data_IF_001330972848
#
_entry.id   IF_001330972848
#
_cell.length_a   1.000
_cell.length_b   1.000
_cell.length_c   1.000
_cell.angle_alpha   90.00
_cell.angle_beta   90.00
_cell.angle_gamma   90.00
#
_symmetry.space_group_name_H-M   'P 1'
#
loop_
_entity.id
_entity.type
_entity.pdbx_description
1 polymer ?
#
# COMPACT_ATOMS: atom_id res chain seq x y z
N UNK A 1 -8.82 8.24 -5.43
CA UNK A 1 -8.19 7.37 -4.41
C UNK A 1 -10.06 7.27 -3.19
N UNK A 2 -9.94 5.94 -2.54
CA UNK A 2 -10.94 5.73 -1.94
C UNK A 2 -10.31 5.70 -0.38
N UNK A 3 -11.15 5.93 0.88
CA UNK A 3 -10.84 5.94 1.84
C UNK A 3 -12.06 5.70 2.67
N UNK A 4 -12.12 4.34 3.64
CA UNK A 4 -13.52 3.64 4.26
C UNK A 4 -13.22 3.88 5.74
N UNK A 5 -14.24 4.16 6.60
CA UNK A 5 -13.95 4.25 7.62
C UNK A 5 -14.14 3.00 8.51
N UNK A 6 -14.07 2.44 9.31
CA UNK A 6 -13.87 1.54 10.64
C UNK A 6 -14.03 2.03 12.17
N UNK A 7 -14.72 1.58 12.65
CA UNK A 7 -14.45 2.14 13.99
C UNK A 7 -13.76 1.17 15.32
N UNK A 8 -13.42 -0.05 14.30
CA UNK A 8 -12.29 -0.92 15.10
C UNK A 8 -11.52 -1.40 13.73
N UNK A 9 -10.50 -2.47 14.15
CA UNK A 9 -9.41 -3.00 13.08
C UNK A 9 -10.17 -4.39 12.79
N UNK A 10 -11.03 -5.07 13.38
CA UNK A 10 -11.36 -6.66 12.93
C UNK A 10 -11.63 -6.70 11.65
N UNK A 11 -11.32 -8.02 11.37
CA UNK A 11 -11.61 -8.24 10.17
C UNK A 11 -12.64 -8.31 9.20
N UNK A 12 -13.78 -8.40 9.81
CA UNK A 12 -15.03 -8.67 9.76
C UNK A 12 -15.02 -6.76 8.23
N UNK A 13 -14.82 -5.56 8.84
CA UNK A 13 -14.52 -4.42 8.08
C UNK A 13 -14.10 -4.33 6.62
N UNK A 14 -12.74 -4.66 6.57
CA UNK A 14 -12.55 -5.10 5.11
C UNK A 14 -12.82 -6.21 4.89
N UNK A 15 -13.66 -7.19 4.85
CA UNK A 15 -14.24 -8.82 4.27
C UNK A 15 -15.47 -7.23 3.95
N UNK A 16 -16.19 -6.62 4.60
CA UNK A 16 -17.37 -5.70 4.06
C UNK A 16 -17.04 -4.62 2.91
N UNK A 17 -16.30 -4.23 3.44
CA UNK A 17 -15.88 -3.34 2.46
C UNK A 17 -15.53 -3.90 0.97
N UNK A 18 -14.84 -4.93 1.02
CA UNK A 18 -14.64 -5.48 -0.02
C UNK A 18 -14.47 -7.12 -0.50
N UNK A 19 -16.94 -7.04 -0.28
CA UNK A 19 -17.55 -7.86 -0.41
C UNK A 19 -17.65 -8.55 -1.82
N UNK A 20 -17.73 -7.06 -2.66
CA UNK A 20 -17.61 -7.06 -3.88
C UNK A 20 -16.44 -6.91 -4.92
N UNK A 21 -15.20 -6.96 -4.27
CA UNK A 21 -14.33 -7.05 -5.05
C UNK A 21 -13.44 -8.02 -5.52
N UNK A 22 -13.17 -8.22 -6.88
CA UNK A 22 -11.46 -9.53 -7.07
C UNK A 22 -10.95 -8.75 -7.86
N UNK A 23 -9.53 -9.51 -7.55
CA UNK A 23 -7.94 -8.83 -8.15
C UNK A 23 -6.89 -9.09 -7.14
N UNK A 24 -6.26 -7.95 -7.23
CA UNK A 24 -4.91 -7.70 -6.47
C UNK A 24 -5.20 -6.90 -5.65
N UNK A 25 -4.63 -7.49 -4.20
CA UNK A 25 -4.92 -6.59 -2.93
C UNK A 25 -3.49 -6.99 -2.31
N UNK A 26 -2.84 -5.34 -2.28
CA UNK A 26 -1.66 -5.15 -2.07
C UNK A 26 -1.87 -4.77 -0.60
N UNK A 27 -1.14 -4.92 0.35
CA UNK A 27 -1.11 -4.70 1.56
C UNK A 27 0.08 -5.26 2.66
N UNK A 28 -0.25 -4.92 4.15
CA UNK A 28 0.75 -5.41 5.07
C UNK A 28 0.82 -6.99 5.32
N UNK A 29 0.94 -7.52 6.03
CA UNK A 29 0.90 -8.80 6.49
C UNK A 29 -0.01 -8.46 7.65
N UNK A 30 -1.11 -7.27 8.07
CA UNK A 30 -2.13 -7.30 9.06
C UNK A 30 -3.42 -8.83 8.66
N UNK A 31 -3.26 -9.77 9.93
CA UNK A 31 -3.80 -10.73 10.14
C UNK A 31 -5.66 -10.54 9.79
N UNK A 32 -5.79 -9.31 10.42
CA UNK A 32 -7.56 -8.91 9.37
C UNK A 32 -7.56 -8.98 8.46
N UNK A 33 -6.52 -9.31 7.63
CA UNK A 33 -6.97 -9.20 5.94
C UNK A 33 -6.62 -10.85 5.31
N UNK A 34 -6.35 -11.81 6.54
CA UNK A 34 -6.45 -13.36 5.98
C UNK A 34 -7.69 -13.69 5.59
N UNK A 35 -8.91 -13.32 5.98
CA UNK A 35 -10.62 -14.01 4.94
C UNK A 35 -10.47 -13.54 4.25
N UNK A 36 -10.01 -12.90 3.58
CA UNK A 36 -10.36 -11.89 1.99
C UNK A 36 -9.63 -12.86 1.36
N UNK A 37 -8.46 -13.73 1.30
CA UNK A 37 -7.46 -14.50 0.58
C UNK A 37 -7.90 -15.98 0.58
N UNK A 38 -8.84 -16.62 1.21
CA UNK A 38 -9.47 -18.20 1.63
C UNK A 38 -10.22 -18.28 0.53
N UNK A 39 -10.60 -17.55 -0.09
CA UNK A 39 -11.94 -18.44 -1.43
C UNK A 39 -10.87 -18.04 -2.87
N UNK A 40 -10.21 -17.44 -2.76
CA UNK A 40 -9.04 -17.10 -4.00
C UNK A 40 -9.39 -15.99 -4.89
N UNK A 41 -10.63 -15.42 -4.66
CA UNK A 41 -11.13 -13.77 -5.17
C UNK A 41 -10.33 -12.95 -5.24
N UNK A 42 -10.03 -12.86 -4.09
CA UNK A 42 -8.31 -11.87 -3.89
C UNK A 42 -7.26 -12.40 -4.17
N UNK A 43 -6.23 -11.81 -4.74
CA UNK A 43 -4.58 -12.12 -4.73
C UNK A 43 -3.94 -11.49 -4.08
N UNK A 44 -3.22 -11.94 -2.82
CA UNK A 44 -2.33 -11.15 -2.10
C UNK A 44 -1.25 -11.08 -2.72
N UNK A 45 -0.88 -9.56 -2.63
CA UNK A 45 0.15 -9.18 -2.79
C UNK A 45 1.09 -8.42 -1.32
N UNK A 46 2.16 -8.66 -0.91
CA UNK A 46 2.71 -8.44 0.07
C UNK A 46 3.72 -7.29 -0.14
N UNK A 47 3.87 -6.57 0.96
CA UNK A 47 4.79 -5.28 1.10
C UNK A 47 6.26 -5.34 1.68
N UNK A 48 6.95 -5.17 0.64
CA UNK A 48 8.94 -5.48 1.08
C UNK A 48 9.09 -4.14 1.55
N UNK A 49 8.31 -3.28 1.83
CA UNK A 49 8.69 -2.04 2.92
C UNK A 49 8.96 -2.47 3.95
N UNK A 50 7.80 -3.12 4.64
CA UNK A 50 7.63 -3.86 5.69
C UNK A 50 8.04 -5.12 6.13
N UNK A 51 8.57 -5.79 5.40
CA UNK A 51 9.76 -6.60 5.45
C UNK A 51 10.96 -6.45 5.95
N UNK A 52 11.85 -5.35 5.13
CA UNK A 52 12.88 -4.54 5.27
C UNK A 52 12.88 -4.04 6.42
N UNK A 53 12.01 -3.50 6.98
CA UNK A 53 11.91 -2.16 7.83
C UNK A 53 12.09 -3.25 9.34
N UNK A 54 11.53 -4.78 9.46
CA UNK A 54 11.88 -5.49 10.87
C UNK A 54 13.28 -6.32 10.61
N UNK A 55 13.85 -6.47 9.16
CA UNK A 55 15.70 -6.45 9.21
C UNK A 55 16.14 -5.23 9.90
N UNK A 56 15.85 -3.84 9.25
CA UNK A 56 16.31 -2.37 9.23
C UNK A 56 16.62 -2.19 11.00
N UNK A 57 15.23 -2.73 11.61
CA UNK A 57 15.45 -2.47 13.27
C UNK A 57 16.05 -3.18 13.68
N UNK A 58 16.58 -4.28 13.35
CA UNK A 58 17.44 -5.55 13.97
C UNK A 58 19.04 -4.64 13.71
N UNK A 59 19.04 -4.45 12.84
CA UNK A 59 20.19 -3.79 11.65
C UNK A 59 20.59 -2.39 12.78
N UNK A 60 19.74 -1.45 13.14
CA UNK A 60 19.97 -0.42 13.45
C UNK A 60 20.18 -0.24 15.15
N UNK A 61 19.63 -1.64 15.88
CA UNK A 61 20.28 -2.57 17.33
C UNK A 61 21.26 -2.85 17.30
N UNK A 62 21.39 -3.79 16.76
CA UNK A 62 22.84 -4.32 16.24
C UNK A 62 22.76 -4.73 14.77
N UNK A 63 24.18 -4.14 14.40
CA UNK A 63 24.56 -3.91 12.93
C UNK A 63 25.47 -5.34 13.15
N UNK A 64 24.97 -6.50 12.01
CA UNK A 64 25.85 -6.93 11.43
C UNK A 64 25.89 -7.34 10.22
N UNK A 65 26.99 -8.29 9.90
CA UNK A 65 27.43 -8.65 8.44
C UNK A 65 25.99 -9.17 7.57
N UNK A 66 25.47 -10.07 8.65
CA UNK A 66 24.03 -10.56 7.97
C UNK A 66 22.92 -9.58 7.67
N UNK A 67 22.38 -8.76 8.84
CA UNK A 67 21.87 -7.51 8.63
C UNK A 67 21.97 -6.79 7.36
N UNK A 68 23.32 -6.18 6.96
CA UNK A 68 23.57 -5.70 5.83
C UNK A 68 23.54 -6.41 5.09
N UNK A 69 24.06 -7.51 4.99
CA UNK A 69 23.54 -8.04 3.53
C UNK A 69 22.32 -8.48 2.99
N UNK A 70 21.58 -8.71 3.99
CA UNK A 70 19.88 -9.05 3.47
C UNK A 70 19.15 -7.49 3.52
N UNK A 71 19.83 -6.62 3.99
CA UNK A 71 19.68 -5.28 3.45
C UNK A 71 19.58 -4.83 2.31
N UNK A 72 20.86 -4.83 1.91
CA UNK A 72 21.37 -4.84 -0.14
C UNK A 72 20.87 -5.88 -0.86
N UNK A 73 20.70 -6.92 -0.42
CA UNK A 73 19.63 -7.76 -1.75
C UNK A 73 18.64 -7.27 -1.61
N UNK A 74 18.02 -7.05 -0.85
CA UNK A 74 16.22 -6.27 -1.28
C UNK A 74 16.65 -5.16 -1.89
N UNK A 75 17.74 -4.00 -1.18
CA UNK A 75 18.46 -2.97 -2.12
C UNK A 75 18.46 -3.14 -3.48
N UNK A 76 18.82 -4.25 -3.77
CA UNK A 76 19.24 -4.64 -4.86
C UNK A 76 17.65 -4.59 -5.83
N UNK A 77 16.32 -5.12 -5.56
CA UNK A 77 15.44 -5.46 -6.18
C UNK A 77 14.71 -4.13 -5.81
N UNK A 78 14.66 -3.04 -5.36
CA UNK A 78 14.66 -1.52 -5.31
C UNK A 78 15.45 -1.13 -6.46
N UNK A 79 16.22 -1.66 -6.24
CA UNK A 79 17.54 -0.38 -7.91
C UNK A 79 16.56 -1.31 -9.08
N UNK A 80 16.00 -1.86 -9.89
CA UNK A 80 15.26 -2.49 -10.42
C UNK A 80 13.99 -1.73 -10.38
N UNK A 81 13.25 -1.43 -9.53
CA UNK A 81 12.37 -0.75 -9.23
C UNK A 81 12.26 0.52 -9.82
N UNK A 82 12.79 1.05 -9.45
CA UNK A 82 13.35 2.31 -9.79
C UNK A 82 14.04 2.59 -11.18
N UNK A 83 14.53 1.72 -11.71
CA UNK A 83 15.00 1.51 -13.18
C UNK A 83 13.67 1.54 -13.90
N UNK A 84 12.47 0.74 -13.82
CA UNK A 84 11.59 0.40 -14.89
C UNK A 84 9.81 1.52 -14.16
N UNK A 85 10.39 2.51 -13.60
CA UNK A 85 9.47 3.30 -13.05
C UNK A 85 8.76 4.32 -13.71
N UNK A 86 7.69 4.29 -14.55
CA UNK A 86 6.81 4.68 -15.61
C UNK A 86 6.74 3.90 -16.81
N UNK A 87 7.47 2.91 -16.58
CA UNK A 87 6.84 1.98 -17.89
C UNK A 87 5.48 1.05 -18.07
N UNK A 88 5.37 0.76 -19.11
CA UNK A 88 3.93 -0.14 -19.04
C UNK A 88 4.00 -1.07 -17.90
N UNK A 89 2.70 -1.78 -17.75
CA UNK A 89 2.77 -3.07 -16.98
C UNK A 89 3.46 -4.46 -17.34
N UNK A 90 3.76 -4.18 -19.17
CA UNK A 90 3.96 -5.40 -20.11
C UNK A 90 5.27 -5.28 -19.84
N UNK A 91 5.92 -4.06 -19.91
CA UNK A 91 7.24 -3.86 -20.08
C UNK A 91 8.07 -4.25 -18.40
N UNK A 92 7.54 -3.55 -17.56
CA UNK A 92 7.75 -3.60 -15.94
C UNK A 92 8.04 -5.56 -15.21
N UNK A 93 6.55 -6.21 -16.36
CA UNK A 93 6.77 -7.52 -16.26
C UNK A 93 8.03 -8.07 -16.83
N UNK A 94 8.06 -7.98 -18.00
CA UNK A 94 9.53 -8.52 -18.48
C UNK A 94 11.11 -8.35 -17.82
N UNK A 95 10.82 -7.01 -17.84
CA UNK A 95 12.21 -6.56 -16.68
C UNK A 95 12.28 -7.50 -15.67
N UNK A 96 11.26 -7.46 -14.31
CA UNK A 96 11.13 -8.52 -13.48
C UNK A 96 11.35 -10.23 -13.67
N UNK A 97 10.93 -10.59 -15.09
CA UNK A 97 10.97 -11.63 -15.15
C UNK A 97 12.60 -11.97 -15.45
N UNK A 98 12.96 -11.20 -16.14
CA UNK A 98 14.73 -11.45 -16.54
C UNK A 98 15.07 -10.97 -15.71
N UNK A 99 15.21 -10.04 -14.32
CA UNK A 99 16.09 -9.38 -13.81
C UNK A 99 15.91 -9.87 -12.02
N UNK A 100 14.41 -9.28 -11.96
CA UNK A 100 13.77 -9.50 -10.37
C UNK A 100 13.61 -11.05 -9.92
N UNK A 101 12.99 -11.86 -10.91
CA UNK A 101 13.02 -13.47 -10.67
C UNK A 101 14.00 -13.82 -9.51
N UNK A 102 15.60 -13.70 -10.47
CA UNK A 102 16.49 -14.39 -10.40
C UNK A 102 17.19 -14.13 -8.99
N UNK A 103 17.12 -12.87 -9.13
CA UNK A 103 17.25 -11.88 -7.71
C UNK A 103 16.78 -12.75 -5.82
N UNK A 104 15.11 -12.41 -6.48
CA UNK A 104 14.02 -13.24 -5.16
C UNK A 104 14.50 -14.62 -5.17
N UNK A 105 14.80 -15.58 -5.81
CA UNK A 105 15.09 -16.59 -5.74
C UNK A 105 17.00 -16.96 -5.28
N UNK A 106 17.32 -16.66 -5.56
CA UNK A 106 18.78 -16.08 -4.53
C UNK A 106 18.27 -15.82 -3.11
N UNK A 107 17.94 -14.53 -2.86
CA UNK A 107 17.35 -14.17 -1.75
C UNK A 107 16.75 -14.92 -0.95
N UNK A 108 15.93 -15.81 -1.54
CA UNK A 108 14.83 -17.00 -0.33
C UNK A 108 16.04 -17.93 0.11
N UNK A 109 16.54 -18.50 -1.50
CA UNK A 109 18.01 -19.74 -0.79
C UNK A 109 18.49 -19.45 0.59
N UNK A 110 19.34 -18.09 0.04
CA UNK A 110 19.99 -17.21 0.99
C UNK A 110 19.21 -17.38 2.48
N UNK A 111 18.20 -16.82 2.22
CA UNK A 111 17.74 -16.52 3.94
C UNK A 111 17.29 -18.16 4.93
N UNK A 112 16.99 -19.24 3.78
CA UNK A 112 16.66 -20.40 4.18
C UNK A 112 18.13 -21.12 4.86
N UNK A 113 19.02 -20.58 4.39
CA UNK A 113 19.80 -21.20 4.42
C UNK A 113 20.75 -20.56 5.87
N UNK A 114 20.39 -19.37 5.52
CA UNK A 114 20.85 -18.39 7.22
C UNK A 114 20.28 -18.82 8.45
N UNK A 115 18.68 -18.79 8.37
CA UNK A 115 17.74 -19.69 9.22
C UNK A 115 18.23 -21.05 9.56
N UNK A 116 19.51 -21.65 9.23
CA UNK A 116 19.30 -22.99 9.80
C UNK A 116 20.89 -22.57 10.87
N UNK A 117 21.54 -21.48 10.90
CA UNK A 117 22.40 -21.41 11.99
C UNK A 117 22.11 -19.93 13.14
N UNK A 118 21.18 -19.76 13.25
CA UNK A 118 20.21 -18.20 13.55
C UNK A 118 19.53 -19.22 14.64
N UNK A 119 19.79 -18.55 16.27
CA UNK A 119 19.16 -18.80 17.37
C UNK A 119 17.79 -18.79 16.80
N UNK A 120 16.65 -19.52 16.93
CA UNK A 120 15.24 -19.06 16.98
C UNK A 120 14.41 -18.22 17.70
N UNK A 121 15.24 -17.71 18.70
CA UNK A 121 14.66 -16.76 19.18
C UNK A 121 15.70 -15.13 19.20
N UNK A 122 16.37 -14.89 18.03
CA UNK A 122 16.89 -14.45 17.84
C UNK A 122 16.06 -13.10 16.80
N UNK A 123 15.95 -11.83 17.00
CA UNK A 123 14.74 -10.92 16.24
C UNK A 123 15.38 -10.84 14.73
N UNK A 124 16.64 -11.77 14.47
CA UNK A 124 16.89 -11.60 12.96
C UNK A 124 16.42 -12.95 12.29
N UNK A 125 16.28 -13.76 13.34
CA UNK A 125 15.51 -15.14 12.24
C UNK A 125 14.40 -14.63 12.54
N UNK A 126 13.54 -14.15 13.55
CA UNK A 126 12.02 -13.76 13.61
C UNK A 126 11.46 -12.60 12.08
N UNK A 127 12.70 -11.56 11.80
CA UNK A 127 12.64 -11.15 10.70
C UNK A 127 12.56 -11.91 9.23
N UNK A 128 13.44 -12.95 9.43
CA UNK A 128 13.69 -13.74 8.08
C UNK A 128 12.44 -14.87 8.10
N UNK A 129 12.16 -15.11 9.53
CA UNK A 129 10.80 -16.08 9.22
C UNK A 129 9.52 -15.02 9.22
N UNK A 130 9.47 -13.68 9.02
CA UNK A 130 8.24 -13.24 8.94
C UNK A 130 8.53 -13.00 6.80
N UNK A 131 9.59 -12.77 6.50
CA UNK A 131 9.59 -12.58 4.88
C UNK A 131 9.54 -14.05 4.42
N UNK A 132 9.75 -15.07 5.60
CA UNK A 132 9.83 -16.37 4.44
C UNK A 132 8.39 -17.11 4.36
N UNK A 133 7.91 -16.78 5.89
CA UNK A 133 6.20 -17.00 5.68
C UNK A 133 5.23 -16.16 4.74
N UNK A 134 5.25 -15.32 4.36
CA UNK A 134 4.78 -14.31 3.34
C UNK A 134 5.75 -14.47 1.89
N UNK A 135 6.44 -15.20 1.59
CA UNK A 135 7.43 -15.51 0.12
C UNK A 135 6.38 -15.60 -0.88
N UNK A 136 5.47 -16.21 -1.41
CA UNK A 136 4.44 -16.50 -2.40
C UNK A 136 3.96 -14.85 -2.74
N UNK A 137 3.06 -14.10 -1.53
CA UNK A 137 2.67 -12.70 -2.00
C UNK A 137 4.08 -11.85 -1.94
N UNK A 138 5.50 -11.57 -1.10
CA UNK A 138 5.75 -10.75 -1.57
C UNK A 138 6.57 -11.04 -2.84
N UNK A 139 6.58 -11.90 -3.28
CA UNK A 139 7.25 -12.58 -4.66
C UNK A 139 6.09 -12.21 -5.99
N UNK A 140 4.75 -12.14 -5.61
CA UNK A 140 3.37 -11.79 -6.78
C UNK A 140 4.11 -10.83 -7.43
N UNK A 141 4.23 -9.52 -7.32
CA UNK A 141 4.57 -8.49 -8.00
C UNK A 141 5.72 -8.98 -9.14
N UNK A 142 6.65 -9.59 -8.71
CA UNK A 142 7.68 -10.14 -10.06
C UNK A 142 6.49 -10.64 -11.36
N UNK A 143 5.13 -11.67 -11.00
CA UNK A 143 4.59 -11.94 -11.82
C UNK A 143 3.56 -11.34 -12.17
N UNK A 144 3.17 -9.64 -11.78
CA UNK A 144 2.07 -8.88 -12.25
C UNK A 144 2.72 -7.31 -12.35
N UNK A 145 2.83 -7.03 -13.76
CA UNK A 145 3.06 -5.89 -13.64
C UNK A 145 2.14 -4.80 -13.57
N UNK A 146 1.15 -4.25 -12.77
CA UNK A 146 0.52 -3.95 -12.04
C UNK A 146 0.82 -3.64 -10.48
N UNK A 147 1.29 -4.63 -9.72
CA UNK A 147 1.55 -4.59 -9.07
C UNK A 147 2.88 -4.25 -8.85
N UNK A 148 2.90 -3.27 -7.38
CA UNK A 148 3.77 -2.53 -7.05
C UNK A 148 5.10 -3.26 -5.99
N UNK A 149 6.20 -3.25 -5.47
CA UNK A 149 7.04 -4.42 -4.54
C UNK A 149 6.68 -3.77 -3.31
N UNK A 150 5.98 -2.38 -3.02
CA UNK A 150 5.48 -1.95 -1.99
C UNK A 150 3.98 -1.12 -1.76
N UNK A 151 3.24 -0.88 -0.85
CA UNK A 151 2.08 -0.62 -0.32
C UNK A 151 2.51 0.85 -0.11
N UNK A 152 3.62 1.82 -0.30
CA UNK A 152 3.88 2.81 0.26
C UNK A 152 2.95 3.90 -0.40
N UNK A 153 2.52 3.62 -1.64
CA UNK A 153 1.26 4.84 -2.10
C UNK A 153 0.46 5.17 -1.15
N UNK A 154 -0.04 3.60 -0.83
CA UNK A 154 -1.79 3.50 0.23
C UNK A 154 -0.92 4.52 1.64
N UNK A 155 0.19 3.90 2.12
CA UNK A 155 0.30 4.32 3.49
C UNK A 155 0.96 5.77 3.61
N UNK A 156 1.03 6.56 2.39
CA UNK A 156 1.54 7.80 2.20
C UNK A 156 0.52 8.35 1.69
N UNK A 157 -0.73 8.08 1.61
CA UNK A 157 -1.85 8.64 1.50
C UNK A 157 -2.56 8.91 3.03
N UNK A 158 -2.45 7.81 3.91
CA UNK A 158 -2.69 8.02 5.04
C UNK A 158 -2.45 8.64 6.06
N UNK A 159 -0.90 9.25 5.57
CA UNK A 159 -0.72 10.38 6.18
C UNK A 159 -1.21 11.95 6.63
N UNK A 160 -2.38 12.31 5.70
CA UNK A 160 -3.10 13.03 5.93
C UNK A 160 -4.02 13.30 7.01
N UNK A 161 -4.60 11.62 6.94
CA UNK A 161 -5.52 11.13 8.08
C UNK A 161 -4.40 11.21 9.43
N UNK A 162 -3.36 10.72 9.07
CA UNK A 162 -2.17 10.92 10.80
C UNK A 162 -1.68 12.31 10.94
N UNK A 163 -2.09 13.64 9.80
CA UNK A 163 -1.93 14.74 10.11
C UNK A 163 -2.94 15.38 11.21
N UNK A 164 -4.58 14.81 10.42
CA UNK A 164 -5.34 15.13 10.68
C UNK A 164 -5.54 15.09 12.33
N UNK A 165 -5.28 13.94 12.68
CA UNK A 165 -5.37 13.58 14.13
C UNK A 165 -4.30 14.51 15.38
N UNK A 166 -3.84 15.21 14.73
CA UNK A 166 -2.97 16.31 15.50
C UNK A 166 -3.82 17.79 15.75
N UNK A 167 -4.66 17.74 14.66
CA UNK A 167 -5.30 18.64 14.85
C UNK A 167 -6.76 19.06 15.02
N UNK A 168 -7.49 17.65 15.56
CA UNK A 168 -8.63 17.48 16.50
C UNK A 168 -8.50 15.77 16.97
N UNK A 169 -8.78 16.02 18.11
CA UNK A 169 -8.79 14.87 18.80
C UNK A 169 -9.54 13.32 18.48
N UNK A 170 -10.69 13.75 17.82
CA UNK A 170 -11.84 12.75 17.77
C UNK A 170 -12.94 12.98 16.64
N UNK A 171 -13.14 12.34 15.67
CA UNK A 171 -14.48 12.27 14.79
C UNK A 171 -16.34 12.83 15.84
N UNK A 172 -16.01 12.42 16.85
CA UNK A 172 -17.51 12.78 17.72
C UNK A 172 -18.22 11.67 17.60
N UNK A 173 -18.24 10.61 16.90
CA UNK A 173 -19.29 9.72 16.37
C UNK A 173 -18.80 8.70 15.22
N UNK A 174 -19.53 7.72 14.81
CA UNK A 174 -19.50 6.94 13.52
C UNK A 174 -19.27 7.48 12.79
N UNK A 175 -20.71 8.14 12.77
CA UNK A 175 -21.49 9.29 11.59
C UNK A 175 -20.32 10.29 11.19
N UNK A 176 -19.53 10.50 11.99
CA UNK A 176 -18.53 12.08 11.89
C UNK A 176 -17.62 11.72 11.35
N UNK A 177 -16.90 10.06 11.52
CA UNK A 177 -15.74 9.18 11.12
C UNK A 177 -16.04 8.66 9.47
N UNK A 178 -17.24 8.72 9.22
CA UNK A 178 -17.83 8.17 7.44
C UNK A 178 -17.48 9.38 6.96
N UNK A 179 -18.08 10.52 7.63
CA UNK A 179 -17.79 12.08 6.95
C UNK A 179 -16.53 12.19 6.89
N UNK A 180 -15.86 12.19 7.30
CA UNK A 180 -14.53 12.28 7.29
C UNK A 180 -13.63 11.68 6.54
N UNK A 181 -13.85 9.94 6.18
CA UNK A 181 -13.37 9.23 5.58
C UNK A 181 -13.82 9.81 3.66
N UNK A 182 -15.46 10.38 3.37
CA UNK A 182 -15.66 10.91 2.23
C UNK A 182 -14.92 11.80 2.13
N UNK A 183 -14.65 12.91 3.25
CA UNK A 183 -13.36 14.17 2.69
C UNK A 183 -12.67 13.81 2.22
N UNK A 184 -11.74 12.89 2.75
CA UNK A 184 -10.50 12.38 2.71
C UNK A 184 -10.48 11.35 1.49
N UNK A 185 -11.52 10.99 0.99
CA UNK A 185 -11.89 10.43 -0.29
C UNK A 185 -11.59 11.68 -1.62
N UNK A 186 -12.80 12.22 -1.64
CA UNK A 186 -12.57 13.57 -2.48
C UNK A 186 -11.33 14.67 -2.42
N UNK A 187 -10.62 14.44 -1.27
CA UNK A 187 -9.58 15.15 -1.12
C UNK A 187 -8.21 14.70 -1.73
N UNK A 188 -8.37 13.66 -1.29
CA UNK A 188 -6.97 12.00 -1.90
C UNK A 188 -7.28 12.17 -3.64
N UNK A 189 -8.57 12.32 -3.88
CA UNK A 189 -8.53 12.41 -5.70
C UNK A 189 -8.17 13.30 -5.91
N UNK A 190 -8.20 14.51 -6.05
CA UNK A 190 -8.03 15.84 -6.19
C UNK A 190 -6.37 16.14 -6.70
N UNK A 191 -5.68 15.48 -5.35
CA UNK A 191 -4.39 15.55 -5.47
C UNK A 191 -3.69 14.69 -6.50
N UNK A 192 -4.45 13.28 -6.65
CA UNK A 192 -3.92 12.47 -7.39
C UNK A 192 -4.37 12.67 -8.84
N UNK A 193 -5.33 13.44 -9.03
CA UNK A 193 -5.68 14.59 -10.29
C UNK A 193 -5.12 15.80 -10.60
N UNK A 194 -4.02 16.38 -10.00
CA UNK A 194 -3.38 17.84 -10.18
C UNK A 194 -4.15 18.78 -9.89
N UNK A 195 -5.43 18.40 -9.40
CA UNK A 195 -6.12 19.61 -8.84
C UNK A 195 -6.14 19.97 -6.89
N UNK A 196 -6.11 21.48 -7.32
CA UNK A 196 -5.88 21.93 -5.78
C UNK A 196 -7.18 21.41 -5.12
N UNK A 197 -7.28 20.93 -3.82
CA UNK A 197 -8.22 21.00 -2.62
C UNK A 197 -9.32 21.91 -2.47
N UNK A 198 -9.27 23.04 -2.14
CA UNK A 198 -9.50 23.93 -1.65
C UNK A 198 -10.41 24.68 -2.83
N UNK A 199 -9.83 24.88 -4.00
CA UNK A 199 -9.95 25.89 -5.31
C UNK A 199 -11.37 24.91 -6.39
N UNK A 200 -10.72 23.63 -5.85
CA UNK A 200 -12.31 22.32 -6.19
C UNK A 200 -13.46 22.52 -5.28
N UNK A 201 -13.39 22.43 -3.79
CA UNK A 201 -14.56 22.37 -2.94
C UNK A 201 -15.06 23.66 -3.14
N UNK A 202 -14.42 24.71 -3.24
CA UNK A 202 -14.93 25.96 -3.13
C UNK A 202 -15.45 25.98 -4.35
N UNK A 203 -15.48 25.61 -6.00
CA UNK A 203 -16.27 25.62 -6.55
C UNK A 203 -17.46 24.94 -6.86
N UNK A 204 -17.16 23.62 -6.31
CA UNK A 204 -18.53 22.48 -5.82
C UNK A 204 -19.94 23.50 -5.14
N UNK A 205 -19.08 23.55 -3.93
CA UNK A 205 -19.50 24.66 -2.86
C UNK A 205 -20.78 25.60 -3.60
N UNK A 206 -20.15 26.34 -4.02
CA UNK A 206 -20.72 27.64 -5.50
C UNK A 206 -21.84 26.96 -6.62
N UNK A 207 -21.12 26.13 -7.07
CA UNK A 207 -22.31 25.37 -7.77
C UNK A 207 -23.53 24.49 -7.87
N UNK A 208 -23.38 23.71 -6.20
CA UNK A 208 -24.35 22.36 -6.21
C UNK A 208 -25.35 22.36 -6.06
N UNK A 209 -25.50 23.72 -5.51
CA UNK A 209 -27.26 23.99 -4.84
C UNK A 209 -27.75 23.92 -6.13
N UNK A 210 -27.41 24.03 -7.27
CA UNK A 210 -28.22 24.93 -8.48
C UNK A 210 -27.76 23.69 -9.94
N UNK A 211 -27.14 22.96 -9.53
CA UNK A 211 -26.49 21.78 -10.40
C UNK A 211 -27.25 20.77 -10.99
N UNK A 212 -27.85 20.08 -11.86
CA UNK A 212 -28.88 19.64 -12.01
C UNK A 212 -28.30 17.79 -11.45
N UNK A 213 -29.00 17.40 -10.57
CA UNK A 213 -28.91 16.19 -9.41
C UNK A 213 -28.24 14.59 -10.43
N UNK A 214 -28.73 14.52 -11.55
CA UNK A 214 -28.47 13.69 -12.70
C UNK A 214 -27.00 13.91 -13.16
N UNK A 215 -26.65 15.32 -12.99
CA UNK A 215 -25.31 15.60 -13.14
C UNK A 215 -24.35 15.69 -12.62
N UNK A 216 -24.28 15.48 -10.73
CA UNK A 216 -23.53 15.41 -10.14
C UNK A 216 -21.84 14.85 -10.44
N UNK A 217 -21.83 14.18 -11.63
CA UNK A 217 -20.38 13.30 -11.82
C UNK A 217 -19.90 14.12 -12.35
N UNK A 218 -19.81 15.29 -13.05
CA UNK A 218 -19.44 16.68 -13.72
C UNK A 218 -19.07 17.13 -12.91
N UNK A 219 -18.90 17.34 -11.97
CA UNK A 219 -18.25 17.84 -10.50
C UNK A 219 -17.30 17.01 -10.17
N UNK A 220 -16.74 15.61 -10.47
CA UNK A 220 -16.17 15.22 -9.64
C UNK A 220 -14.54 15.75 -10.42
N UNK A 221 -13.64 15.49 -9.35
CA UNK A 221 -12.08 16.29 -9.67
C UNK A 221 -11.30 16.05 -10.73
N UNK A 222 -11.50 14.37 -11.62
CA UNK A 222 -10.86 14.53 -13.09
C UNK A 222 -11.94 14.80 -13.94
N UNK A 223 -12.79 15.99 -13.77
CA UNK A 223 -14.04 16.68 -15.10
C UNK A 223 -13.90 17.75 -14.94
N UNK A 224 -13.78 18.35 -13.95
CA UNK A 224 -13.93 19.67 -13.69
C UNK A 224 -12.87 20.47 -13.96
N UNK A 225 -13.03 21.72 -15.25
CA UNK A 225 -12.03 22.96 -15.35
C UNK A 225 -12.10 23.75 -14.53
N UNK A 226 -11.63 24.24 -13.58
CA UNK A 226 -11.36 24.91 -12.87
C UNK A 226 -11.12 26.35 -13.69
N UNK A 227 -11.75 27.34 -13.00
CA UNK A 227 -11.52 28.75 -13.41
C UNK A 227 -10.21 29.37 -12.73
N UNK A 228 -9.18 29.54 -14.00
CA UNK A 228 -7.72 29.99 -13.68
C UNK A 228 -8.18 31.87 -13.06
N UNK A 229 -7.85 31.99 -11.43
CA UNK A 229 -7.61 33.36 -11.03
C UNK A 229 -6.81 34.27 -11.82
#
# INVERSE_FOLDING_TARGET
MLFAYSPDRKGIHPQTHLAGFSGVLQADAYAGFNELYRDGRITEAACWAHARRKIHDVHVRTPSALTEEALKRIGELYAIEAEIRGMTAEQRLAERQLKTKPLLKSLESWLREKMKTLSRHSELAKAFAYALNQWPALTYYADDGWAEADNNIAENALRMVSLGRKNYLFFGSDHGGERGALLYSLIGTCKLNGVEPESYLRYVLDVIADWPINRVGELLPWRVALPTE
#
